data_IF_315476004083
#
_entry.id   IF_315476004083
#
_cell.length_a   1.000
_cell.length_b   1.000
_cell.length_c   1.000
_cell.angle_alpha   90.00
_cell.angle_beta   90.00
_cell.angle_gamma   90.00
#
_symmetry.space_group_name_H-M   'P 1'
#
loop_
_entity.id
_entity.type
_entity.pdbx_description
1 polymer ?
#
# COMPACT_ATOMS: atom_id res chain seq x y z
N UNK A 1 -32.88 32.59 2.91
CA UNK A 1 -31.24 31.11 3.37
C UNK A 1 -30.61 30.96 2.03
N UNK A 2 -29.78 31.70 1.67
CA UNK A 2 -28.89 31.39 0.18
C UNK A 2 -27.72 30.58 0.87
N UNK A 3 -27.87 29.32 0.27
CA UNK A 3 -26.61 28.36 0.18
C UNK A 3 -25.15 28.78 -0.32
N UNK A 4 -24.49 29.28 0.21
CA UNK A 4 -23.07 29.49 0.01
C UNK A 4 -22.61 28.22 -1.45
N UNK A 5 -21.61 29.18 -2.14
CA UNK A 5 -21.75 28.23 -3.63
C UNK A 5 -20.47 27.88 -3.45
N UNK A 6 -19.86 28.15 -2.41
CA UNK A 6 -18.65 27.20 -1.90
C UNK A 6 -18.06 27.08 -0.80
N UNK A 7 -19.32 26.17 -0.23
CA UNK A 7 -19.03 24.84 0.74
C UNK A 7 -17.66 23.23 -0.06
N UNK A 8 -16.41 23.92 -0.03
CA UNK A 8 -15.56 23.47 -0.54
C UNK A 8 -15.49 21.91 0.16
N UNK A 9 -16.32 21.21 1.40
CA UNK A 9 -16.98 20.19 1.82
C UNK A 9 -18.09 19.81 0.76
N UNK A 10 -18.88 20.21 0.55
CA UNK A 10 -20.64 19.79 -0.23
C UNK A 10 -20.00 19.37 -1.44
N UNK A 11 -19.59 18.17 -1.25
CA UNK A 11 -19.78 16.42 -2.49
C UNK A 11 -21.14 16.34 -3.00
N UNK A 12 -21.29 17.26 -4.26
CA UNK A 12 -22.34 17.18 -5.14
C UNK A 12 -22.93 15.65 -5.32
N UNK A 13 -22.10 14.19 -5.75
CA UNK A 13 -21.54 13.22 -5.64
C UNK A 13 -22.07 12.21 -4.66
N UNK A 14 -22.10 10.95 -4.55
CA UNK A 14 -22.07 9.51 -3.99
C UNK A 14 -20.22 9.66 -3.58
N UNK A 15 -20.45 9.44 -2.08
CA UNK A 15 -19.19 9.46 -1.28
C UNK A 15 -18.56 7.64 -2.16
N UNK A 16 -17.50 7.87 -2.36
CA UNK A 16 -16.45 6.60 -2.54
C UNK A 16 -16.64 5.74 -1.65
N UNK A 17 -16.84 4.50 -1.36
CA UNK A 17 -16.72 3.39 -0.35
C UNK A 17 -15.17 3.13 0.05
N UNK A 18 -14.83 2.66 0.81
CA UNK A 18 -13.26 2.20 1.69
C UNK A 18 -13.21 1.16 0.78
N UNK A 19 -13.73 0.40 -0.17
CA UNK A 19 -13.33 -0.92 -0.48
C UNK A 19 -13.01 -0.38 -2.35
N UNK A 20 -13.68 0.40 -2.57
CA UNK A 20 -13.73 1.20 -3.44
C UNK A 20 -12.01 2.28 -3.88
N UNK A 21 -12.25 2.82 -2.69
CA UNK A 21 -10.66 3.52 -2.22
C UNK A 21 -9.89 2.47 -2.16
N UNK A 22 -9.84 1.79 -1.73
CA UNK A 22 -8.37 0.51 -1.21
C UNK A 22 -8.06 0.55 -2.45
N UNK A 23 -9.05 -0.55 -3.31
CA UNK A 23 -8.80 -1.41 -4.57
C UNK A 23 -8.48 -0.13 -5.45
N UNK A 24 -8.72 0.97 -5.31
CA UNK A 24 -7.99 2.45 -6.43
C UNK A 24 -6.40 2.22 -6.08
N UNK A 25 -5.77 2.16 -4.60
CA UNK A 25 -4.80 2.67 -3.94
C UNK A 25 -3.91 1.62 -4.80
N UNK A 26 -4.29 -0.01 -4.30
CA UNK A 26 -3.56 -1.11 -5.07
C UNK A 26 -3.06 -1.29 -6.36
N UNK A 27 -3.93 -0.96 -6.88
CA UNK A 27 -3.50 -1.00 -8.62
C UNK A 27 -3.20 0.29 -8.84
N UNK A 28 -2.64 1.42 -8.44
CA UNK A 28 -1.85 2.42 -8.64
C UNK A 28 -0.63 2.41 -8.20
N UNK A 29 -0.01 1.56 -7.03
CA UNK A 29 1.05 1.47 -6.50
C UNK A 29 1.61 0.18 -6.61
N UNK A 30 2.91 0.28 -7.36
CA UNK A 30 3.69 -0.29 -8.03
C UNK A 30 4.41 -0.68 -6.75
N UNK A 31 5.05 -1.98 -6.93
CA UNK A 31 6.58 -2.35 -6.22
C UNK A 31 7.82 -1.96 -7.10
N UNK A 32 8.11 -0.58 -5.95
CA UNK A 32 9.51 0.02 -6.26
C UNK A 32 10.38 -0.75 -5.18
N UNK A 33 11.31 -1.86 -4.88
CA UNK A 33 11.62 -1.96 -4.04
C UNK A 33 13.09 -2.32 -4.61
N UNK A 34 14.63 -1.27 -3.98
CA UNK A 34 15.91 -2.18 -4.08
C UNK A 34 16.03 -3.48 -3.23
N UNK A 35 16.58 -4.47 -3.55
CA UNK A 35 17.11 -5.28 -2.70
C UNK A 35 18.53 -4.65 -2.06
N UNK A 36 18.46 -5.04 -1.21
CA UNK A 36 19.39 -5.16 0.18
C UNK A 36 19.83 -7.04 0.94
N UNK A 37 21.02 -6.67 0.90
CA UNK A 37 21.73 -8.11 1.53
C UNK A 37 22.02 -7.57 3.46
N UNK A 38 21.53 -7.63 4.25
CA UNK A 38 21.52 -7.74 5.50
C UNK A 38 21.97 -8.70 6.19
N UNK A 39 22.65 -8.94 7.51
CA UNK A 39 22.78 -10.15 8.49
C UNK A 39 20.93 -10.55 8.67
N UNK A 40 21.45 -11.80 9.27
CA UNK A 40 20.16 -12.19 9.61
C UNK A 40 19.65 -11.62 11.30
N UNK A 41 20.30 -10.85 12.11
CA UNK A 41 19.97 -10.12 13.16
C UNK A 41 19.56 -8.73 12.87
N UNK A 42 19.85 -8.64 11.46
CA UNK A 42 19.00 -7.37 11.08
C UNK A 42 18.20 -7.55 10.12
N UNK A 43 17.52 -8.63 10.08
CA UNK A 43 16.50 -8.78 8.97
C UNK A 43 15.20 -9.03 9.58
N UNK A 44 15.02 -8.98 11.09
CA UNK A 44 13.43 -9.07 11.40
C UNK A 44 12.67 -8.06 11.30
N UNK A 45 11.34 -8.24 10.85
CA UNK A 45 10.58 -7.08 10.37
C UNK A 45 10.63 -6.69 8.70
N UNK A 46 11.57 -7.32 8.31
CA UNK A 46 11.78 -7.52 6.77
C UNK A 46 11.40 -7.90 5.67
N UNK A 47 11.28 -8.03 4.39
CA UNK A 47 10.45 -8.50 3.59
C UNK A 47 11.13 -9.37 2.59
N UNK A 48 11.12 -10.87 2.15
CA UNK A 48 12.15 -11.16 1.67
C UNK A 48 12.25 -10.90 0.00
N UNK A 49 13.31 -10.77 -0.58
CA UNK A 49 13.08 -10.09 -1.74
C UNK A 49 13.02 -11.46 -2.66
N UNK A 50 13.83 -12.57 -2.52
CA UNK A 50 13.37 -13.65 -3.22
C UNK A 50 13.27 -15.29 -2.04
N UNK A 51 12.89 -16.64 -2.57
CA UNK A 51 12.17 -17.46 -1.90
C UNK A 51 13.59 -17.64 -1.19
N UNK A 52 13.36 -18.50 -0.28
CA UNK A 52 14.79 -18.96 0.42
C UNK A 52 14.47 -20.76 0.07
N UNK A 53 15.86 -21.74 -0.37
CA UNK A 53 15.89 -22.63 -0.44
C UNK A 53 16.41 -23.63 0.87
N UNK A 54 16.69 -24.43 1.42
CA UNK A 54 17.60 -25.06 1.84
C UNK A 54 18.81 -25.52 1.01
N UNK A 55 19.73 -25.44 1.48
CA UNK A 55 21.13 -25.96 1.55
C UNK A 55 21.70 -27.29 0.90
N UNK A 56 21.42 -27.99 2.05
CA UNK A 56 21.54 -28.89 2.79
C UNK A 56 19.81 -29.77 3.33
N UNK A 57 20.09 -31.31 2.90
CA UNK A 57 19.03 -32.19 3.60
C UNK A 57 19.30 -32.19 5.49
N UNK A 58 17.99 -32.06 6.38
CA UNK A 58 18.33 -32.05 7.79
C UNK A 58 17.89 -33.30 8.53
#
# INVERSE_FOLDING_TARGET
>A
MAQLSDDCFAFGGALMTLDAARATIVDRVGRAVEVDRVPLLAADGRILATDVAAPVDL
#
